data_IF_032671313735
#
_entry.id   IF_032671313735
#
_cell.length_a   1.000
_cell.length_b   1.000
_cell.length_c   1.000
_cell.angle_alpha   90.00
_cell.angle_beta   90.00
_cell.angle_gamma   90.00
#
_symmetry.space_group_name_H-M   'P 1'
#
loop_
_entity.id
_entity.type
_entity.pdbx_description
1 polymer ?
#
# COMPACT_ATOMS: atom_id res chain seq x y z
N UNK A 1 18.41 -16.13 19.42
CA UNK A 1 20.16 -15.56 18.52
C UNK A 1 19.29 -14.74 18.25
N UNK A 2 17.91 -14.60 18.42
CA UNK A 2 17.47 -12.92 17.45
C UNK A 2 18.00 -11.61 18.61
N UNK A 3 18.37 -11.75 19.74
CA UNK A 3 18.53 -10.85 20.78
C UNK A 3 19.62 -10.23 21.16
N UNK A 4 21.04 -10.60 20.44
CA UNK A 4 21.94 -9.84 20.43
C UNK A 4 22.13 -9.31 19.59
N UNK A 5 21.49 -9.22 17.92
CA UNK A 5 21.45 -8.91 16.86
C UNK A 5 20.94 -7.31 16.79
N UNK A 6 19.84 -7.34 17.36
CA UNK A 6 18.95 -6.39 17.97
C UNK A 6 19.80 -4.98 18.58
N UNK A 7 20.70 -5.55 19.57
CA UNK A 7 21.15 -4.77 21.01
C UNK A 7 22.20 -3.80 19.90
N UNK A 8 23.96 -5.33 19.00
CA UNK A 8 24.64 -4.41 17.76
C UNK A 8 23.74 -2.99 16.91
N UNK A 9 22.62 -3.55 16.66
CA UNK A 9 21.98 -2.79 15.61
C UNK A 9 21.52 -1.00 16.23
N UNK A 10 21.35 -0.81 17.46
CA UNK A 10 20.99 0.28 18.34
C UNK A 10 22.19 0.64 18.74
N UNK A 11 23.15 0.11 18.91
CA UNK A 11 25.09 0.75 18.67
C UNK A 11 25.63 1.76 17.54
N UNK A 12 24.96 1.02 16.85
CA UNK A 12 25.55 1.66 15.07
C UNK A 12 25.15 2.66 14.95
N UNK A 13 23.89 3.15 15.46
CA UNK A 13 23.01 4.00 14.58
C UNK A 13 22.11 3.46 13.68
N UNK A 14 21.77 2.45 13.51
CA UNK A 14 21.08 1.72 12.57
C UNK A 14 20.32 0.71 12.62
N UNK A 15 19.07 1.02 11.58
CA UNK A 15 17.51 0.16 11.70
C UNK A 15 18.24 -1.53 11.55
N UNK A 16 19.20 -1.84 11.59
CA UNK A 16 19.59 -3.27 11.47
C UNK A 16 20.37 -3.44 10.04
N UNK A 17 20.86 -4.71 9.90
CA UNK A 17 21.44 -5.11 8.69
C UNK A 17 20.25 -5.41 7.57
N UNK A 18 20.84 -4.24 6.40
CA UNK A 18 19.51 -4.80 5.07
C UNK A 18 19.19 -6.01 5.21
N UNK A 19 20.46 -7.08 4.56
CA UNK A 19 19.58 -8.75 4.25
C UNK A 19 18.81 -9.11 5.45
N UNK A 20 18.44 -8.93 6.57
CA UNK A 20 17.78 -9.24 7.59
C UNK A 20 16.21 -8.46 7.16
N UNK A 21 16.53 -7.57 6.53
CA UNK A 21 15.30 -6.83 5.77
C UNK A 21 14.73 -7.19 4.21
N UNK A 22 15.65 -8.71 3.69
CA UNK A 22 15.52 -8.61 2.51
C UNK A 22 14.12 -9.69 2.61
N UNK A 23 12.67 -9.57 2.33
CA UNK A 23 11.69 -9.92 1.77
C UNK A 23 11.89 -11.83 1.49
N UNK A 24 13.19 -11.94 0.58
CA UNK A 24 13.11 -13.50 0.15
C UNK A 24 14.02 -13.87 1.34
N UNK A 25 14.88 -13.66 2.26
CA UNK A 25 15.49 -14.48 3.23
C UNK A 25 14.53 -14.38 4.31
N UNK A 26 13.66 -13.56 5.03
CA UNK A 26 12.46 -13.64 5.80
C UNK A 26 11.63 -14.41 5.15
N UNK A 27 11.24 -14.82 3.57
CA UNK A 27 10.66 -15.60 3.77
C UNK A 27 10.60 -17.19 3.61
N UNK A 28 12.39 -17.49 3.62
CA UNK A 28 13.31 -19.01 3.61
C UNK A 28 13.31 -19.02 4.97
N UNK A 29 13.17 -17.81 5.73
CA UNK A 29 13.57 -18.36 7.30
C UNK A 29 12.00 -18.72 7.76
N UNK A 30 11.08 -18.07 7.76
CA UNK A 30 9.61 -18.00 8.73
C UNK A 30 8.97 -19.03 7.86
N UNK A 31 8.45 -19.64 8.78
CA UNK A 31 6.68 -20.82 8.16
C UNK A 31 5.49 -19.80 8.10
N UNK A 32 5.17 -19.95 6.24
CA UNK A 32 4.16 -18.85 6.23
C UNK A 32 2.99 -19.97 6.45
N UNK A 33 2.01 -19.86 7.06
CA UNK A 33 0.68 -20.42 7.06
C UNK A 33 -0.37 -20.65 5.38
N UNK A 34 -0.97 -21.37 5.56
CA UNK A 34 -1.65 -21.24 3.92
C UNK A 34 -2.25 -19.89 3.67
N UNK A 35 -2.67 -18.99 2.56
CA UNK A 35 -3.31 -17.61 2.55
C UNK A 35 -4.38 -17.58 2.76
N UNK A 36 -5.11 -18.78 3.00
CA UNK A 36 -6.84 -18.57 3.47
C UNK A 36 -6.63 -18.95 4.79
N UNK A 37 -6.15 -19.67 5.70
CA UNK A 37 -5.79 -19.49 6.92
C UNK A 37 -5.09 -18.13 7.86
N UNK A 38 -4.08 -17.53 6.58
CA UNK A 38 -3.71 -16.60 6.96
C UNK A 38 -4.45 -15.20 6.77
N UNK A 39 -5.41 -15.15 6.28
CA UNK A 39 -6.50 -14.02 5.91
C UNK A 39 -7.65 -14.31 6.58
N UNK A 40 -7.87 -15.45 7.00
CA UNK A 40 -9.22 -15.63 8.05
C UNK A 40 -8.55 -15.09 9.57
N UNK A 41 -7.03 -15.12 9.67
CA UNK A 41 -6.76 -15.20 11.28
C UNK A 41 -6.61 -13.49 11.36
N UNK A 42 -6.36 -12.43 10.15
CA UNK A 42 -6.44 -11.30 9.89
C UNK A 42 -8.10 -10.87 10.22
N UNK A 43 -8.83 -11.80 9.35
CA UNK A 43 -10.54 -11.19 9.88
C UNK A 43 -11.05 -11.31 11.17
N UNK A 44 -10.38 -12.13 12.29
CA UNK A 44 -11.36 -12.38 13.36
C UNK A 44 -10.12 -11.43 14.36
N UNK A 45 -9.14 -11.47 14.16
CA UNK A 45 -7.98 -11.40 15.36
C UNK A 45 -7.00 -9.95 14.63
N UNK A 46 -7.40 -9.23 13.68
CA UNK A 46 -6.62 -8.74 13.55
C UNK A 46 -4.97 -8.39 12.93
N UNK A 47 -4.19 -7.25 13.47
CA UNK A 47 -2.76 -7.73 12.88
C UNK A 47 -2.16 -7.63 14.24
N UNK A 48 -1.24 -8.15 14.52
CA UNK A 48 -0.28 -8.54 16.14
C UNK A 48 0.93 -6.87 15.85
N UNK A 49 0.31 -6.69 17.24
CA UNK A 49 1.08 -5.38 17.70
C UNK A 49 2.23 -5.59 17.31
N UNK A 50 3.71 -6.53 17.00
CA UNK A 50 4.51 -6.31 16.88
C UNK A 50 4.66 -6.03 15.13
N UNK A 51 3.82 -6.21 14.77
CA UNK A 51 3.56 -6.08 13.36
C UNK A 51 2.64 -3.90 12.63
N UNK A 52 2.42 -3.57 13.78
CA UNK A 52 2.39 -2.23 14.17
C UNK A 52 3.61 -0.80 13.95
N UNK A 53 3.75 -1.10 12.77
CA UNK A 53 5.10 0.00 12.28
C UNK A 53 5.34 -0.38 10.72
N UNK A 54 5.32 0.94 10.27
CA UNK A 54 5.63 1.03 8.73
C UNK A 54 6.57 2.02 8.64
N UNK A 55 8.13 1.67 7.94
CA UNK A 55 8.89 2.66 7.62
C UNK A 55 8.48 3.50 6.69
N UNK A 56 9.30 4.17 6.47
CA UNK A 56 9.14 5.14 5.18
C UNK A 56 9.82 5.91 4.78
N UNK A 57 10.18 5.51 2.97
CA UNK A 57 11.46 5.58 3.00
C UNK A 57 11.47 7.22 1.43
N UNK A 58 11.90 7.56 1.09
CA UNK A 58 12.23 8.89 0.34
C UNK A 58 11.96 8.08 -0.98
N UNK A 59 11.25 8.54 -1.75
CA UNK A 59 11.19 7.96 -2.91
C UNK A 59 12.49 8.48 -4.02
N UNK A 60 13.42 7.99 -4.74
CA UNK A 60 14.47 8.91 -5.45
C UNK A 60 13.95 9.08 -6.70
N UNK A 61 14.63 9.81 -7.60
CA UNK A 61 14.25 10.75 -9.02
C UNK A 61 13.25 11.33 -8.88
N UNK A 62 12.39 11.57 -7.58
CA UNK A 62 11.80 12.59 -7.47
C UNK A 62 12.06 14.31 -7.37
N UNK A 63 11.64 14.81 -8.57
CA UNK A 63 11.98 16.02 -9.44
C UNK A 63 11.51 17.48 -7.92
N UNK A 64 10.63 16.83 -7.45
CA UNK A 64 9.99 18.00 -6.16
C UNK A 64 11.17 18.29 -5.00
N UNK A 65 10.90 19.17 -4.27
CA UNK A 65 12.10 19.93 -3.24
C UNK A 65 11.65 18.84 -2.03
N UNK A 66 10.76 18.82 -1.82
CA UNK A 66 9.32 17.56 -0.63
C UNK A 66 9.78 16.50 -1.36
N UNK A 67 10.53 15.55 -1.27
CA UNK A 67 10.10 13.86 -1.38
C UNK A 67 8.79 13.39 -1.15
N UNK A 68 8.57 12.57 -2.39
CA UNK A 68 7.47 11.85 -1.76
C UNK A 68 7.65 10.46 -1.03
N UNK A 69 7.30 10.04 0.31
CA UNK A 69 7.32 8.84 0.67
C UNK A 69 6.93 7.39 0.40
N UNK A 70 7.51 6.75 0.25
CA UNK A 70 6.77 5.51 -0.17
C UNK A 70 6.56 4.28 1.73
N UNK A 71 6.03 3.35 1.11
CA UNK A 71 5.98 2.74 2.32
C UNK A 71 6.46 1.40 2.51
N UNK A 72 7.15 0.91 3.49
CA UNK A 72 7.73 -0.34 3.64
C UNK A 72 7.22 -0.61 5.06
N UNK A 73 6.93 -2.02 4.64
CA UNK A 73 5.75 -2.98 5.78
C UNK A 73 6.71 -4.21 6.12
N UNK A 74 6.52 -4.57 7.34
CA UNK A 74 6.61 -5.99 7.68
C UNK A 74 6.02 -6.68 6.99
N UNK A 75 6.79 -7.96 6.81
CA UNK A 75 6.52 -9.24 6.11
C UNK A 75 5.47 -10.13 6.23
N UNK A 76 4.51 -10.00 7.33
CA UNK A 76 2.97 -10.18 7.20
C UNK A 76 2.52 -8.81 7.03
N UNK A 77 2.48 -8.23 7.15
CA UNK A 77 1.41 -6.94 6.37
C UNK A 77 1.67 -6.61 4.75
N UNK A 78 3.22 -6.64 4.58
CA UNK A 78 3.28 -7.02 3.35
C UNK A 78 2.37 -8.27 2.35
N UNK A 79 2.26 -9.59 3.23
CA UNK A 79 1.95 -10.14 2.48
C UNK A 79 0.04 -10.25 2.73
N UNK A 80 -0.64 -9.37 3.67
CA UNK A 80 -1.81 -9.41 3.48
C UNK A 80 -1.89 -7.94 2.38
N UNK A 81 -1.22 -7.08 2.21
CA UNK A 81 -1.54 -6.13 0.91
C UNK A 81 -1.40 -6.72 -0.39
N UNK A 82 -0.05 -7.58 -0.50
CA UNK A 82 0.02 -8.43 -1.84
C UNK A 82 -1.65 -9.63 -2.58
N UNK A 83 -1.68 -10.23 -1.14
CA UNK A 83 -2.96 -10.87 -0.98
C UNK A 83 -4.14 -10.05 -1.34
N UNK A 84 -4.62 -9.48 -0.73
CA UNK A 84 -5.73 -8.76 -1.04
C UNK A 84 -5.74 -7.69 -2.47
N UNK A 85 -4.51 -7.16 -2.72
CA UNK A 85 -4.55 -6.58 -4.30
C UNK A 85 -4.53 -7.34 -4.82
N UNK A 86 -4.10 -8.75 -5.12
CA UNK A 86 -4.33 -9.40 -6.10
C UNK A 86 -5.42 -10.25 -5.84
N UNK A 87 -6.49 -10.59 -4.83
CA UNK A 87 -7.62 -10.52 -5.08
C UNK A 87 -8.83 -9.67 -6.13
N UNK A 88 -8.31 -8.46 -5.55
CA UNK A 88 -9.12 -7.24 -6.53
C UNK A 88 -8.37 -7.32 -7.76
N UNK A 89 -7.57 -7.54 -8.01
CA UNK A 89 -7.10 -7.46 -9.63
C UNK A 89 -7.70 -8.90 -10.66
N UNK A 90 -7.30 -9.88 -9.47
CA UNK A 90 -7.45 -10.96 -10.81
C UNK A 90 -9.31 -11.27 -10.79
N UNK A 91 -10.17 -10.93 -9.74
CA UNK A 91 -11.76 -11.00 -9.54
C UNK A 91 -12.32 -9.90 -10.17
N UNK A 92 -11.97 -8.94 -9.71
CA UNK A 92 -12.72 -7.57 -10.28
C UNK A 92 -12.42 -6.54 -11.59
N UNK A 93 -10.87 -6.93 -11.69
CA UNK A 93 -10.40 -5.58 -12.97
C UNK A 93 -10.80 -6.23 -14.28
N UNK A 94 -11.19 -7.55 -14.48
CA UNK A 94 -11.75 -8.02 -15.27
C UNK A 94 -13.35 -6.73 -15.62
N UNK A 95 -14.37 -6.55 -14.94
CA UNK A 95 -15.44 -6.05 -15.11
C UNK A 95 -14.79 -4.18 -14.98
N UNK A 96 -13.79 -3.57 -15.32
CA UNK A 96 -13.70 -2.42 -15.16
C UNK A 96 -12.42 -1.91 -15.74
N UNK A 97 -13.17 -1.91 -17.26
CA UNK A 97 -11.52 -1.81 -18.34
C UNK A 97 -11.37 -0.81 -18.55
N UNK A 98 -11.85 0.47 -17.53
CA UNK A 98 -11.14 1.28 -17.55
C UNK A 98 -9.65 1.49 -16.41
N UNK A 99 -9.50 0.44 -15.86
CA UNK A 99 -8.62 0.26 -14.67
C UNK A 99 -7.22 -0.22 -15.90
N UNK A 100 -6.46 0.59 -16.17
CA UNK A 100 -5.30 0.44 -16.57
C UNK A 100 -3.93 -0.69 -16.02
N UNK A 101 -4.13 -0.81 -14.56
CA UNK A 101 -2.64 -1.48 -14.21
C UNK A 101 -2.23 -2.68 -14.74
N UNK A 102 -3.19 -3.42 -15.21
CA UNK A 102 -2.59 -4.46 -15.64
C UNK A 102 -2.52 -5.29 -16.69
N UNK A 103 -2.58 -4.16 -17.33
CA UNK A 103 -2.89 -4.45 -18.93
C UNK A 103 -1.29 -4.30 -19.29
N UNK A 104 -0.89 -5.08 -20.26
CA UNK A 104 0.53 -4.97 -21.30
C UNK A 104 0.52 -3.41 -21.91
N UNK A 105 1.25 -3.43 -22.61
CA UNK A 105 1.94 -1.90 -23.37
C UNK A 105 0.95 -2.03 -24.70
N UNK A 106 0.63 -3.23 -25.25
CA UNK A 106 0.19 -3.65 -26.61
C UNK A 106 -1.62 -3.40 -25.99
N UNK A 107 -2.04 -3.90 -25.24
CA UNK A 107 -3.38 -3.52 -24.60
C UNK A 107 -3.98 -2.17 -24.21
N UNK A 108 -2.68 -1.51 -23.84
CA UNK A 108 -3.12 0.29 -23.61
C UNK A 108 -2.76 0.93 -24.59
N UNK A 109 -2.14 0.25 -25.46
CA UNK A 109 -1.96 1.46 -26.81
C UNK A 109 -3.26 1.05 -27.77
N UNK A 110 -3.79 -0.07 -27.86
CA UNK A 110 -5.24 -0.86 -28.69
C UNK A 110 -6.08 0.48 -27.94
N UNK A 111 -6.06 0.20 -26.60
CA UNK A 111 -7.49 1.47 -25.70
C UNK A 111 -6.90 2.55 -26.64
N UNK A 112 -5.87 3.02 -26.12
CA UNK A 112 -5.76 4.40 -26.38
C UNK A 112 -6.16 4.65 -27.87
N UNK A 113 -5.76 3.68 -28.97
CA UNK A 113 -5.93 4.05 -30.40
C UNK A 113 -7.85 4.04 -30.37
N UNK A 114 -8.16 2.54 -29.48
CA UNK A 114 -9.80 2.66 -29.85
C UNK A 114 -10.91 3.59 -29.56
N UNK A 115 -10.25 4.40 -28.09
CA UNK A 115 -11.01 5.77 -27.82
C UNK A 115 -10.21 7.49 -28.21
N UNK A 116 -9.27 7.07 -29.13
CA UNK A 116 -8.91 7.90 -30.09
C UNK A 116 -9.07 8.42 -31.33
N UNK A 117 -9.59 7.25 -32.09
CA UNK A 117 -10.26 6.88 -33.63
C UNK A 117 -11.38 7.58 -33.96
N UNK A 118 -12.03 7.98 -33.44
CA UNK A 118 -13.53 8.56 -33.98
C UNK A 118 -14.06 10.03 -33.44
N UNK A 119 -12.34 10.66 -33.14
CA UNK A 119 -12.59 11.84 -32.90
C UNK A 119 -12.22 12.94 -33.99
N UNK A 120 -11.68 12.32 -35.08
CA UNK A 120 -11.68 13.00 -36.77
C UNK A 120 -13.44 13.06 -37.01
N UNK A 121 -13.87 11.74 -37.45
CA UNK A 121 -15.03 11.43 -37.84
C UNK A 121 -16.51 12.42 -36.85
N UNK A 122 -16.48 12.59 -35.72
CA UNK A 122 -17.28 13.10 -34.56
C UNK A 122 -17.23 14.71 -35.29
N UNK A 123 -15.94 15.23 -35.33
CA UNK A 123 -15.40 16.61 -35.46
C UNK A 123 -15.94 16.64 -37.64
N UNK A 124 -16.61 16.15 -38.21
CA UNK A 124 -17.51 15.94 -39.30
C UNK A 124 -18.58 16.17 -39.16
N UNK A 125 -19.11 15.33 -38.25
CA UNK A 125 -20.26 15.18 -38.36
C UNK A 125 -20.89 16.33 -37.10
N UNK A 126 -20.42 17.43 -36.36
CA UNK A 126 -20.48 18.86 -35.66
C UNK A 126 -20.49 18.19 -34.39
N UNK A 127 -20.32 16.61 -33.89
CA UNK A 127 -19.77 16.44 -32.39
C UNK A 127 -18.49 17.04 -32.40
N UNK A 128 -18.13 17.18 -30.76
CA UNK A 128 -16.81 17.98 -30.21
C UNK A 128 -16.57 16.27 -29.24
N UNK A 129 -15.55 16.12 -28.68
CA UNK A 129 -14.99 15.53 -27.89
C UNK A 129 -14.16 15.97 -27.06
N UNK A 130 -14.56 16.10 -25.62
CA UNK A 130 -14.07 16.34 -24.39
C UNK A 130 -12.83 15.99 -23.91
N UNK A 131 -11.89 15.99 -23.19
CA UNK A 131 -10.69 15.28 -22.46
C UNK A 131 -10.44 16.00 -21.34
N UNK A 132 -10.92 15.31 -20.29
CA UNK A 132 -10.88 15.87 -19.42
C UNK A 132 -9.31 14.95 -18.20
N UNK A 133 -8.61 15.43 -18.26
CA UNK A 133 -7.37 15.17 -17.01
C UNK A 133 -7.77 15.43 -15.80
N UNK A 134 -8.15 14.68 -14.52
CA UNK A 134 -7.69 14.87 -13.26
C UNK A 134 -6.75 14.86 -12.21
N UNK A 135 -6.00 14.88 -11.84
CA UNK A 135 -4.73 14.96 -11.15
C UNK A 135 -5.42 15.36 -9.23
N UNK A 136 -5.81 14.39 -8.44
CA UNK A 136 -5.67 14.81 -7.37
C UNK A 136 -4.56 14.91 -6.56
N UNK A 137 -4.41 16.14 -5.90
CA UNK A 137 -3.84 16.63 -4.42
C UNK A 137 -3.50 15.23 -3.49
N UNK A 138 -2.57 14.52 -3.40
CA UNK A 138 -2.36 13.92 -2.44
C UNK A 138 -3.41 12.67 -1.79
N UNK A 139 -4.12 12.08 -2.91
CA UNK A 139 -5.18 11.14 -3.30
C UNK A 139 -4.52 9.88 -2.67
N UNK A 140 -3.44 9.38 -2.43
CA UNK A 140 -3.42 8.11 -1.55
C UNK A 140 -3.74 8.38 -0.02
N UNK A 141 -3.26 9.97 0.95
CA UNK A 141 -3.19 10.31 1.80
C UNK A 141 -4.16 11.04 2.25
N UNK A 142 -5.30 11.09 1.29
CA UNK A 142 -6.56 11.93 1.57
C UNK A 142 -8.00 10.91 1.31
N UNK A 143 -7.28 9.80 1.28
CA UNK A 143 -8.12 8.60 1.45
C UNK A 143 -8.54 8.33 2.57
N UNK A 144 -10.02 7.76 3.11
CA UNK A 144 -10.57 7.62 4.55
C UNK A 144 -11.34 6.90 4.55
N UNK A 145 -11.64 6.06 5.98
CA UNK A 145 -11.87 4.85 6.32
C UNK A 145 -13.78 5.08 5.85
N UNK A 146 -14.04 6.29 6.45
CA UNK A 146 -15.07 6.44 6.29
C UNK A 146 -16.19 6.32 4.73
N UNK A 147 -15.17 6.69 3.77
CA UNK A 147 -15.21 6.81 2.35
C UNK A 147 -15.06 5.75 1.88
N UNK A 148 -14.30 4.96 2.04
CA UNK A 148 -13.81 3.50 1.22
C UNK A 148 -14.45 1.90 2.68
N UNK A 149 -14.77 2.36 3.68
CA UNK A 149 -15.51 0.78 4.31
C UNK A 149 -16.71 0.80 3.59
N UNK A 150 -17.66 1.06 3.54
CA UNK A 150 -18.75 0.60 2.80
C UNK A 150 -18.57 -0.34 1.55
N UNK A 151 -17.65 0.39 0.91
CA UNK A 151 -17.01 -0.81 -0.46
C UNK A 151 -16.48 -1.59 0.19
N UNK A 152 -15.87 -1.46 0.72
CA UNK A 152 -14.54 -2.41 1.13
C UNK A 152 -15.31 -3.67 2.01
N UNK A 153 -16.20 -3.23 2.61
CA UNK A 153 -17.29 -4.20 3.59
C UNK A 153 -17.96 -5.41 2.53
N UNK A 154 -18.70 -4.59 0.98
CA UNK A 154 -19.03 -5.33 0.37
C UNK A 154 -17.80 -6.12 -0.32
N UNK A 155 -16.28 -5.92 -0.59
CA UNK A 155 -15.47 -6.15 -1.14
C UNK A 155 -15.31 -7.79 0.09
N UNK A 156 -15.49 -7.58 0.97
CA UNK A 156 -15.37 -8.52 2.06
C UNK A 156 -16.35 -9.69 1.83
N UNK A 157 -17.39 -8.88 1.77
CA UNK A 157 -19.00 -10.08 1.68
C UNK A 157 -18.57 -11.05 0.34
N UNK A 158 -18.02 -10.43 -0.67
CA UNK A 158 -17.66 -11.25 -2.13
C UNK A 158 -16.57 -12.09 -1.86
N UNK A 159 -15.43 -11.72 -1.12
CA UNK A 159 -14.79 -13.24 -1.06
C UNK A 159 -14.68 -13.72 0.38
N UNK A 160 -15.94 -13.53 0.96
CA UNK A 160 -16.40 -14.62 1.96
C UNK A 160 -15.71 -13.80 3.36
N UNK A 161 -15.13 -13.14 3.50
CA UNK A 161 -14.62 -12.44 4.27
C UNK A 161 -15.42 -11.45 5.54
N UNK A 162 -15.33 -10.69 6.51
CA UNK A 162 -16.01 -9.81 7.25
C UNK A 162 -14.98 -8.48 7.30
N UNK A 163 -14.07 -9.10 7.58
CA UNK A 163 -13.30 -7.15 8.33
C UNK A 163 -11.79 -7.96 7.37
N UNK A 164 -11.24 -8.00 6.52
CA UNK A 164 -10.35 -8.24 5.81
C UNK A 164 -9.81 -6.72 5.19
N UNK A 165 -10.71 -6.56 4.55
CA UNK A 165 -10.42 -5.23 2.83
C UNK A 165 -10.73 -4.03 3.88
N UNK A 166 -11.46 -4.15 4.50
CA UNK A 166 -12.48 -2.86 5.16
C UNK A 166 -11.02 -2.77 6.54
N UNK A 167 -10.76 -3.76 6.95
CA UNK A 167 -8.87 -3.38 7.85
C UNK A 167 -8.19 -2.42 7.28
N UNK A 168 -8.41 -1.75 6.18
CA UNK A 168 -7.36 -1.16 5.11
C UNK A 168 -6.86 -0.16 6.14
N UNK A 169 -7.83 0.82 6.77
CA UNK A 169 -7.71 2.08 7.42
C UNK A 169 -7.11 1.69 8.99
N UNK A 170 -7.39 0.61 9.59
CA UNK A 170 -6.93 0.06 11.15
C UNK A 170 -5.36 -0.41 10.70
N UNK A 171 -4.28 -0.79 9.56
CA UNK A 171 -3.32 -1.00 9.39
C UNK A 171 -2.83 0.52 9.99
N UNK A 172 -2.93 1.55 9.53
CA UNK A 172 -2.47 2.65 9.25
C UNK A 172 -2.66 3.57 10.82
N UNK A 173 -3.71 3.29 10.82
CA UNK A 173 -4.27 4.16 12.11
C UNK A 173 -3.33 3.47 13.50
N UNK A 174 -3.35 2.29 13.45
CA UNK A 174 -3.02 1.19 14.64
C UNK A 174 -1.16 1.28 14.50
N UNK A 175 -0.84 1.76 13.31
CA UNK A 175 1.01 1.08 13.38
C UNK A 175 2.01 2.78 13.52
N UNK A 176 2.77 2.66 14.39
CA UNK A 176 3.56 3.62 14.56
C UNK A 176 4.05 4.21 13.14
N UNK A 177 4.38 5.24 12.48
CA UNK A 177 4.71 5.33 11.07
C UNK A 177 6.60 5.85 11.99
N UNK A 178 7.32 6.02 11.31
CA UNK A 178 8.67 6.16 10.96
C UNK A 178 9.84 6.85 9.65
N UNK A 179 10.64 7.49 9.63
CA UNK A 179 11.18 7.35 8.93
C UNK A 179 12.31 6.49 8.49
N UNK A 180 12.84 5.70 7.64
CA UNK A 180 13.32 4.62 7.56
C UNK A 180 14.80 4.94 6.61
N UNK A 181 15.25 6.27 6.49
CA UNK A 181 16.49 6.37 5.93
C UNK A 181 17.55 6.52 6.44
N UNK A 182 17.34 5.91 7.45
CA UNK A 182 19.64 5.97 7.97
C UNK A 182 19.59 6.86 8.39
N UNK A 183 19.01 7.97 8.70
CA UNK A 183 19.89 9.39 9.39
C UNK A 183 19.67 9.40 10.94
N UNK A 184 18.86 8.77 11.01
CA UNK A 184 18.58 8.71 12.75
C UNK A 184 17.90 7.13 13.38
N UNK A 185 17.64 7.01 14.96
CA UNK A 185 17.48 5.94 14.91
C UNK A 185 15.69 6.31 15.85
N UNK A 186 14.87 6.02 14.83
CA UNK A 186 13.55 6.10 15.99
C UNK A 186 13.57 5.58 17.12
N UNK A 187 13.98 5.05 17.93
CA UNK A 187 14.07 4.39 19.07
C UNK A 187 15.25 5.23 20.00
N UNK A 188 14.90 5.64 21.35
CA UNK A 188 15.78 5.69 22.52
C UNK A 188 16.63 4.33 22.91
N UNK A 189 17.85 4.42 23.66
CA UNK A 189 18.69 3.50 24.08
C UNK A 189 17.42 2.03 24.86
N UNK A 190 16.62 2.51 25.59
CA UNK A 190 15.50 1.97 26.31
C UNK A 190 14.42 0.79 25.62
N UNK A 191 14.57 1.15 23.94
CA UNK A 191 13.48 0.70 23.01
C UNK A 191 12.27 1.20 22.82
N UNK A 192 12.25 2.53 23.27
CA UNK A 192 10.79 3.35 23.29
C UNK A 192 11.11 4.16 21.77
N UNK A 193 9.41 4.68 21.49
CA UNK A 193 9.66 5.83 20.42
C UNK A 193 9.95 6.97 20.51
N UNK A 194 10.93 7.48 20.13
CA UNK A 194 11.76 8.76 20.33
C UNK A 194 10.46 9.75 20.16
N UNK A 195 10.15 10.65 20.76
CA UNK A 195 9.18 11.90 20.42
C UNK A 195 10.17 13.28 19.52
N UNK A 196 9.93 12.76 18.00
CA UNK A 196 9.94 13.51 17.08
C UNK A 196 8.97 13.58 15.89
N UNK A 197 8.78 14.69 15.18
CA UNK A 197 8.27 14.71 14.26
C UNK A 197 8.56 13.38 12.73
N UNK A 198 9.48 13.25 13.13
CA UNK A 198 9.47 11.88 12.08
C UNK A 198 8.78 10.72 12.47
N UNK A 199 8.37 10.34 13.57
CA UNK A 199 8.20 9.49 14.10
C UNK A 199 6.53 9.50 14.55
N UNK A 200 5.34 9.21 14.67
CA UNK A 200 3.84 9.16 14.72
C UNK A 200 2.99 8.27 14.86
N UNK A 201 2.27 8.40 15.24
CA UNK A 201 0.89 7.22 14.86
C UNK A 201 -0.38 7.71 14.80
N UNK A 202 -1.00 7.09 15.14
CA UNK A 202 -3.21 7.77 14.03
C UNK A 202 -2.95 7.99 12.69
N UNK A 203 -2.26 7.49 11.59
CA UNK A 203 -2.18 7.95 10.24
C UNK A 203 -3.44 7.35 10.11
N UNK A 204 -4.75 8.59 9.39
CA UNK A 204 -6.01 8.09 9.31
C UNK A 204 -5.78 7.93 7.56
N UNK A 205 -4.84 8.32 6.50
CA UNK A 205 -4.73 8.08 5.28
C UNK A 205 -4.06 7.31 4.63
N UNK A 206 -4.00 6.90 3.40
CA UNK A 206 -3.02 6.35 2.73
C UNK A 206 -1.58 6.51 2.95
N UNK A 207 -0.45 5.80 2.51
CA UNK A 207 0.67 5.77 1.94
C UNK A 207 0.69 5.33 1.09
N UNK A 208 1.72 5.93 -0.11
CA UNK A 208 1.90 6.03 -1.57
C UNK A 208 2.41 4.42 -1.49
N UNK A 209 1.93 3.38 -2.85
CA UNK A 209 2.71 2.52 -3.02
C UNK A 209 1.58 1.06 -2.31
N UNK A 210 0.62 1.60 -1.61
CA UNK A 210 -0.23 0.49 -1.02
C UNK A 210 -1.38 1.23 -1.24
N UNK A 211 -2.49 -0.33 -1.38
CA UNK A 211 -3.99 -0.49 -1.42
C UNK A 211 -4.29 0.61 -3.08
N UNK A 212 -3.03 0.72 -3.72
CA UNK A 212 -3.29 1.62 -5.21
C UNK A 212 -4.64 0.99 -5.54
N UNK A 213 -4.82 -0.55 -5.96
CA UNK A 213 -6.17 -1.15 -6.78
C UNK A 213 -7.57 -0.99 -6.11
N UNK A 214 -7.20 -0.89 -4.59
CA UNK A 214 -8.94 -1.26 -3.73
C UNK A 214 -9.24 0.76 -4.14
N UNK A 215 -8.45 1.47 -3.99
CA UNK A 215 -9.12 2.79 -3.80
C UNK A 215 -9.01 2.89 -5.70
N UNK A 216 -8.37 3.16 -6.43
CA UNK A 216 -8.85 2.95 -7.77
C UNK A 216 -10.23 2.94 -8.30
N UNK A 217 -10.33 1.66 -7.78
CA UNK A 217 -12.34 0.88 -7.77
C UNK A 217 -13.06 1.93 -6.97
N UNK A 218 -12.63 2.76 -6.06
CA UNK A 218 -13.68 3.68 -5.80
C UNK A 218 -13.71 4.69 -6.62
N UNK A 219 -12.95 5.29 -7.36
CA UNK A 219 -12.31 6.60 -8.02
C UNK A 219 -12.96 6.53 -9.46
#
# INVERSE_FOLDING_TARGET
ISNQHGFLAMLHGNIGPSYMRSVLLQFLDDNFPPPALFLMDIDRNGFHPDDNVIGLFPKERELKIECRLFGLLPLRKRLYVVLTEALIADNLFRYFPEITMTFDSVTLQTKIHTNTRAQPRFKRQGFHTVIVNTDFSKWNSNMREEETNILFGDLDNLFGFKNVISRTHSMFNESTMYLADNTYLPINQQGDWINDPRVWTNHLGGIEGLRQKGWTLIT
#
